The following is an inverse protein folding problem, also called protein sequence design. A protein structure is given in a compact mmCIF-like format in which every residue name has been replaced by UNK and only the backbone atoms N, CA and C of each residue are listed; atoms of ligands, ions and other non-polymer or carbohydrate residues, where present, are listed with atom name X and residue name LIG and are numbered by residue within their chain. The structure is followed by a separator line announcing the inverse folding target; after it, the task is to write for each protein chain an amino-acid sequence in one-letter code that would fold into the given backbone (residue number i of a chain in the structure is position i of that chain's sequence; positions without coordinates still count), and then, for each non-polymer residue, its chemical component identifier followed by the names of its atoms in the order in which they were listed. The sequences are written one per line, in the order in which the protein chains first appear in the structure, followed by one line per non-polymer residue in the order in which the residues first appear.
data_IF_888352726358
#
_entry.id   IF_888352726358
#
_cell.length_a   1.000
_cell.length_b   1.000
_cell.length_c   1.000
_cell.angle_alpha   90.00
_cell.angle_beta   90.00
_cell.angle_gamma   90.00
#
_symmetry.space_group_name_H-M   'P 1'
#
loop_
_entity.id
_entity.type
_entity.pdbx_description
1 polymer ?
#
# COMPACT_ATOMS: atom_id res chain seq x y z
N UNK A 1 25.37 -5.48 -13.46
CA UNK A 1 24.38 -4.37 -12.53
C UNK A 1 24.61 -3.22 -12.07
N UNK A 2 24.09 -2.18 -12.53
CA UNK A 2 23.82 -0.58 -12.46
C UNK A 2 23.56 -0.54 -11.00
N UNK A 3 24.54 0.23 -10.39
CA UNK A 3 24.01 0.82 -8.90
C UNK A 3 23.46 2.53 -9.39
N UNK A 4 22.55 3.06 -9.18
CA UNK A 4 21.97 4.29 -9.37
C UNK A 4 22.23 4.87 -7.74
N UNK A 5 22.73 6.21 -7.47
CA UNK A 5 22.25 6.85 -6.35
C UNK A 5 21.29 7.25 -5.76
N UNK A 6 20.96 6.91 -4.45
CA UNK A 6 19.36 6.93 -4.03
C UNK A 6 19.31 8.22 -3.98
N UNK A 7 17.87 9.13 -4.89
CA UNK A 7 17.60 10.23 -5.01
C UNK A 7 15.85 10.47 -4.62
N UNK A 8 15.44 11.59 -4.82
CA UNK A 8 14.34 11.63 -4.84
C UNK A 8 13.36 11.24 -6.25
N UNK A 9 14.45 11.43 -7.16
CA UNK A 9 14.22 11.23 -8.52
C UNK A 9 14.78 10.57 -9.01
N UNK A 10 14.92 8.82 -9.11
CA UNK A 10 16.29 8.09 -9.18
C UNK A 10 16.15 7.75 -10.69
N UNK A 11 15.48 8.22 -11.79
CA UNK A 11 14.81 8.25 -12.70
C UNK A 11 15.77 9.38 -13.82
N UNK A 12 15.90 10.63 -13.11
CA UNK A 12 16.57 11.84 -13.77
C UNK A 12 18.02 11.77 -14.45
N UNK A 13 18.09 11.79 -15.33
CA UNK A 13 19.43 11.95 -16.12
C UNK A 13 19.57 10.12 -16.23
N UNK A 14 19.30 9.44 -16.49
CA UNK A 14 19.11 7.90 -17.06
C UNK A 14 19.25 8.34 -18.72
N UNK A 15 19.60 7.50 -18.99
CA UNK A 15 19.78 7.97 -20.57
C UNK A 15 19.23 6.10 -21.02
N UNK A 16 19.71 5.49 -20.45
CA UNK A 16 19.14 3.84 -21.26
C UNK A 16 17.90 3.58 -20.56
N UNK A 17 17.61 2.05 -21.15
CA UNK A 17 16.67 1.27 -20.69
C UNK A 17 16.93 0.51 -19.61
N UNK A 18 16.17 -0.20 -18.38
CA UNK A 18 16.55 -0.86 -17.43
C UNK A 18 15.36 -1.92 -17.68
N UNK A 19 16.16 -3.37 -17.10
CA UNK A 19 15.14 -3.95 -17.31
C UNK A 19 13.95 -4.44 -16.02
N UNK A 20 15.15 -4.07 -14.91
CA UNK A 20 14.43 -4.20 -13.55
C UNK A 20 14.76 -2.89 -12.46
N UNK A 21 14.15 -2.35 -11.90
CA UNK A 21 14.13 -1.32 -10.46
C UNK A 21 13.10 -1.70 -9.74
N UNK A 22 13.67 -0.90 -8.29
CA UNK A 22 12.60 -0.63 -7.40
C UNK A 22 12.82 0.81 -6.90
N UNK A 23 11.99 0.86 -6.12
CA UNK A 23 11.25 2.55 -5.64
C UNK A 23 10.42 2.57 -4.08
N UNK A 24 10.45 3.62 -3.50
CA UNK A 24 9.60 3.94 -2.54
C UNK A 24 8.66 4.90 -3.41
N UNK A 25 7.00 4.68 -2.95
CA UNK A 25 6.16 5.64 -3.46
C UNK A 25 6.55 6.73 -4.10
N UNK A 26 7.00 7.55 -3.18
CA UNK A 26 7.64 9.09 -3.05
C UNK A 26 8.35 9.41 -4.27
N UNK A 27 9.25 8.00 -5.05
CA UNK A 27 10.44 8.36 -5.48
C UNK A 27 9.71 7.57 -7.06
N UNK A 28 8.63 6.97 -7.19
CA UNK A 28 7.81 6.58 -8.35
C UNK A 28 6.56 7.94 -8.72
N UNK A 29 6.39 8.71 -7.59
CA UNK A 29 5.19 9.83 -7.78
C UNK A 29 6.54 11.02 -8.66
N UNK A 30 7.77 11.10 -8.11
CA UNK A 30 8.65 11.91 -9.40
C UNK A 30 9.26 11.32 -10.37
N UNK A 31 8.99 10.09 -10.54
CA UNK A 31 9.71 9.55 -11.44
C UNK A 31 8.77 9.51 -12.75
N UNK A 32 7.62 9.99 -12.74
CA UNK A 32 6.52 9.17 -13.75
C UNK A 32 6.62 9.88 -15.02
N UNK A 33 7.81 11.09 -15.33
CA UNK A 33 7.73 11.53 -16.96
C UNK A 33 9.00 9.90 -17.79
N UNK A 34 9.60 10.09 -16.47
CA UNK A 34 11.09 8.92 -17.23
C UNK A 34 10.83 7.67 -16.98
N UNK A 35 9.04 7.10 -16.42
CA UNK A 35 9.10 5.77 -16.34
C UNK A 35 9.43 5.12 -17.12
N UNK A 36 9.28 5.04 -18.75
CA UNK A 36 9.01 4.33 -19.60
C UNK A 36 10.35 3.71 -19.79
N UNK A 37 11.20 3.93 -19.50
CA UNK A 37 12.90 3.60 -19.10
C UNK A 37 12.81 2.89 -18.69
N UNK A 38 12.15 2.26 -17.51
CA UNK A 38 12.17 0.36 -16.77
C UNK A 38 10.83 0.32 -17.53
N UNK A 39 11.36 -1.09 -17.64
CA UNK A 39 10.55 -2.32 -18.11
C UNK A 39 9.39 -2.74 -17.21
N UNK A 40 10.36 -3.30 -15.51
CA UNK A 40 9.49 -3.39 -14.41
C UNK A 40 10.31 -2.91 -13.32
N UNK A 41 8.95 -2.93 -12.66
CA UNK A 41 9.12 -1.94 -11.07
C UNK A 41 8.65 -2.37 -10.30
N UNK A 42 9.27 -2.53 -9.35
CA UNK A 42 8.28 -2.70 -7.84
C UNK A 42 8.41 -1.89 -7.06
N UNK A 43 7.50 -1.46 -6.25
CA UNK A 43 7.44 -0.26 -5.46
C UNK A 43 6.70 -1.48 -4.38
N UNK A 44 7.58 -0.22 -2.75
CA UNK A 44 7.84 -1.09 -1.61
C UNK A 44 8.09 -0.23 -0.42
N UNK A 45 7.76 -0.62 0.45
CA UNK A 45 8.11 0.51 1.61
C UNK A 45 7.01 1.11 1.90
N UNK A 46 5.31 1.23 1.58
CA UNK A 46 4.70 1.98 2.11
C UNK A 46 3.08 1.75 0.89
N UNK A 47 2.12 1.95 1.26
CA UNK A 47 1.32 2.21 0.56
C UNK A 47 1.35 2.75 -0.84
N UNK A 48 1.11 2.41 -1.77
CA UNK A 48 1.06 3.36 -3.50
C UNK A 48 -0.44 3.99 -3.06
N UNK A 49 0.01 5.43 -3.21
CA UNK A 49 -1.94 5.93 -3.16
C UNK A 49 -2.78 5.88 -4.89
N UNK A 50 -4.03 5.79 -4.46
CA UNK A 50 -5.29 5.66 -5.58
C UNK A 50 -5.18 6.50 -7.23
N UNK A 51 -4.67 7.45 -6.35
CA UNK A 51 -4.02 8.84 -7.50
C UNK A 51 -2.85 8.45 -8.24
N UNK A 52 -1.91 8.27 -7.56
CA UNK A 52 -0.67 7.73 -8.33
C UNK A 52 -0.88 6.24 -9.00
N UNK A 53 -1.59 5.53 -8.60
CA UNK A 53 -1.85 4.27 -9.42
C UNK A 53 -3.16 4.62 -10.79
N UNK A 54 -3.50 6.09 -10.31
CA UNK A 54 -4.35 5.87 -11.68
C UNK A 54 -3.30 6.56 -12.69
N UNK A 55 -2.63 7.29 -12.43
CA UNK A 55 -1.43 8.03 -13.36
C UNK A 55 -0.63 6.95 -13.73
N UNK A 56 -1.00 5.35 -13.26
CA UNK A 56 0.44 4.74 -13.68
C UNK A 56 -0.41 3.75 -14.83
N UNK A 57 -1.79 3.86 -15.38
CA UNK A 57 -2.89 3.47 -16.38
C UNK A 57 -1.87 3.27 -17.81
N UNK A 58 -1.25 4.80 -17.89
CA UNK A 58 -0.93 5.22 -19.31
C UNK A 58 0.70 5.06 -19.59
N UNK A 59 1.18 4.58 -18.27
CA UNK A 59 3.05 4.05 -18.73
C UNK A 59 2.94 2.33 -19.30
N UNK A 60 3.92 2.39 -19.91
CA UNK A 60 4.38 0.99 -20.74
C UNK A 60 5.35 0.32 -20.00
N UNK A 61 5.83 0.50 -18.31
CA UNK A 61 6.62 0.09 -17.42
C UNK A 61 5.37 -0.54 -16.42
N UNK A 62 5.47 -1.97 -16.55
CA UNK A 62 5.28 -2.98 -15.42
C UNK A 62 5.26 -2.39 -14.14
N UNK A 63 4.70 -2.12 -13.52
CA UNK A 63 4.59 -1.41 -12.09
C UNK A 63 3.66 -2.35 -10.56
N UNK A 64 4.57 -2.80 -9.85
CA UNK A 64 4.11 -4.02 -8.94
C UNK A 64 4.40 -3.08 -7.68
N UNK A 65 3.37 -3.55 -6.87
CA UNK A 65 3.31 -2.97 -5.41
C UNK A 65 3.68 -4.41 -4.49
N UNK A 66 4.83 -4.28 -3.59
CA UNK A 66 5.00 -5.12 -3.09
C UNK A 66 4.71 -5.19 -1.23
N UNK A 67 4.60 -6.40 -0.82
CA UNK A 67 3.97 -6.25 0.67
C UNK A 67 5.07 -7.30 1.15
N UNK A 68 5.30 -6.82 1.96
CA UNK A 68 6.63 -7.63 2.77
C UNK A 68 6.84 -6.62 4.50
N UNK A 69 7.52 -6.75 5.61
CA UNK A 69 8.25 -5.85 6.38
C UNK A 69 9.44 -6.97 7.09
N UNK A 70 10.23 -6.07 8.27
CA UNK A 70 11.24 -6.76 8.77
C UNK A 70 10.94 -7.89 8.93
N UNK A 71 10.53 -8.49 9.49
CA UNK A 71 10.46 -10.02 9.78
C UNK A 71 10.43 -11.05 8.74
N UNK A 72 9.93 -10.55 7.81
CA UNK A 72 9.98 -11.55 6.38
C UNK A 72 11.30 -11.16 5.79
N UNK A 73 12.48 -10.10 6.13
CA UNK A 73 13.81 -9.87 5.36
C UNK A 73 13.04 -9.62 4.15
N UNK A 74 12.11 -9.50 3.25
CA UNK A 74 11.96 -9.26 1.70
C UNK A 74 10.36 -9.42 1.19
N UNK A 75 9.99 -9.17 0.30
CA UNK A 75 8.78 -9.13 0.21
C UNK A 75 8.59 -10.62 0.06
N UNK A 76 7.09 -10.99 0.08
CA UNK A 76 6.40 -12.64 1.14
C UNK A 76 5.25 -12.15 -0.68
N UNK A 77 5.03 -11.05 -0.73
CA UNK A 77 3.60 -10.64 -2.12
C UNK A 77 3.72 -9.84 -2.69
N UNK A 78 3.06 -9.58 -4.09
CA UNK A 78 2.95 -9.03 -5.24
C UNK A 78 2.07 -8.56 -5.45
N UNK A 79 1.53 -7.13 -6.29
CA UNK A 79 0.53 -6.84 -6.72
C UNK A 79 0.21 -6.00 -7.75
N UNK A 80 0.12 -6.30 -9.07
CA UNK A 80 0.34 -5.26 -10.02
C UNK A 80 -0.83 -4.06 -10.02
N UNK A 81 -0.19 -2.96 -10.30
CA UNK A 81 -0.87 -1.53 -10.21
C UNK A 81 -1.40 -0.80 -11.76
N UNK A 82 -1.09 -1.63 -12.78
CA UNK A 82 -1.38 -1.54 -14.16
C UNK A 82 -1.22 -2.64 -14.97
N UNK A 83 -1.69 -2.12 -16.21
CA UNK A 83 -1.62 -3.45 -17.45
C UNK A 83 -3.02 -3.90 -17.65
N UNK A 84 -3.24 -5.38 -17.97
CA UNK A 84 -4.32 -6.14 -18.39
C UNK A 84 -4.53 -6.63 -16.71
N UNK A 85 -3.14 -7.09 -15.76
CA UNK A 85 -3.18 -7.64 -14.60
C UNK A 85 -3.78 -6.81 -13.73
N UNK A 86 -3.99 -5.62 -13.97
CA UNK A 86 -3.92 -4.75 -12.71
C UNK A 86 -4.70 -5.26 -11.77
N UNK A 87 -4.98 -5.29 -10.41
CA UNK A 87 -5.42 -6.05 -9.22
C UNK A 87 -5.23 -4.97 -7.95
N UNK A 88 -6.44 -5.75 -6.96
CA UNK A 88 -6.47 -4.90 -5.59
C UNK A 88 -6.03 -6.21 -4.64
N UNK A 89 -5.64 -6.94 -5.20
CA UNK A 89 -5.11 -8.47 -4.53
C UNK A 89 -3.42 -8.99 -4.68
N UNK A 90 -3.23 -8.60 -3.09
CA UNK A 90 -1.77 -9.07 -3.36
C UNK A 90 -1.96 -10.83 -3.66
N UNK A 91 -0.87 -10.94 -4.09
CA UNK A 91 -0.64 -12.78 -4.41
C UNK A 91 0.46 -13.32 -3.74
N UNK A 92 0.59 -14.01 -3.08
CA UNK A 92 1.77 -14.67 -2.83
C UNK A 92 2.99 -15.05 -3.66
N UNK A 93 4.61 -14.97 -3.28
CA UNK A 93 5.75 -15.02 -3.88
C UNK A 93 5.81 -17.21 -3.81
N UNK A 94 6.02 -17.64 -4.09
CA UNK A 94 6.41 -19.08 -4.11
C UNK A 94 6.60 -19.53 -2.45
N UNK A 95 6.45 -20.77 -2.02
CA UNK A 95 6.58 -20.90 -0.88
C UNK A 95 5.65 -20.60 0.61
N UNK A 96 5.02 -19.03 -0.41
CA UNK A 96 4.42 -18.55 1.12
C UNK A 96 2.51 -18.73 1.08
N UNK A 97 2.86 -18.91 2.16
CA UNK A 97 0.69 -19.03 2.39
C UNK A 97 0.24 -18.05 3.46
N UNK A 98 -0.80 -17.81 3.56
CA UNK A 98 -1.25 -17.25 4.39
C UNK A 98 -3.16 -17.69 5.33
N UNK A 99 -3.03 -16.96 6.66
CA UNK A 99 -3.81 -17.19 7.25
C UNK A 99 -4.16 -16.03 8.07
N UNK A 100 -5.21 -16.16 8.42
CA UNK A 100 -5.93 -15.19 9.75
C UNK A 100 -5.88 -15.54 11.24
N UNK A 101 -5.32 -14.40 12.29
CA UNK A 101 -5.44 -14.68 13.39
C UNK A 101 -6.57 -14.57 14.03
N UNK A 102 -7.24 -14.72 15.43
CA UNK A 102 -8.33 -14.26 15.98
C UNK A 102 -8.84 -12.83 15.89
N UNK A 103 -8.10 -12.27 15.67
CA UNK A 103 -8.17 -10.41 15.28
C UNK A 103 -8.96 -10.23 13.58
N UNK A 104 -8.47 -11.42 13.31
CA UNK A 104 -8.68 -11.24 11.36
C UNK A 104 -7.28 -10.31 10.54
N UNK A 105 -6.42 -10.70 11.44
CA UNK A 105 -5.38 -10.43 11.01
C UNK A 105 -4.30 -11.38 10.54
N UNK A 106 -3.21 -10.14 9.37
CA UNK A 106 -2.17 -11.65 8.89
C UNK A 106 -1.83 -12.71 9.34
N UNK A 107 -2.03 -13.42 8.85
CA UNK A 107 -0.34 -14.65 9.61
C UNK A 107 0.51 -15.20 8.63
N UNK A 108 1.50 -14.89 8.34
CA UNK A 108 2.58 -15.11 7.22
C UNK A 108 3.11 -16.64 7.62
N UNK A 109 3.21 -17.59 6.72
CA UNK A 109 3.57 -18.84 6.85
C UNK A 109 5.34 -19.16 5.23
N UNK A 110 6.44 -18.62 5.77
CA UNK A 110 7.18 -18.79 4.78
C UNK A 110 8.70 -19.14 5.19
N UNK A 111 8.44 -20.71 5.27
CA UNK A 111 8.73 -21.68 6.11
C UNK A 111 10.96 -21.29 5.77
N UNK A 112 11.07 -20.79 4.70
CA UNK A 112 12.43 -20.90 4.06
C UNK A 112 13.30 -19.52 5.00
N UNK A 113 12.31 -18.44 5.07
CA UNK A 113 12.47 -17.33 5.57
C UNK A 113 12.69 -17.20 7.31
N UNK A 114 11.30 -17.60 7.82
CA UNK A 114 10.87 -17.62 9.41
C UNK A 114 10.57 -19.38 9.58
N UNK A 115 11.04 -20.28 10.41
CA UNK A 115 10.16 -21.86 10.33
C UNK A 115 8.71 -21.42 11.63
N UNK A 116 8.81 -20.18 11.87
CA UNK A 116 7.64 -19.97 12.93
C UNK A 116 7.17 -19.34 11.80
N UNK A 117 5.22 -18.98 12.33
CA UNK A 117 4.79 -18.16 11.42
C UNK A 117 4.92 -16.84 11.99
N UNK A 118 4.62 -15.86 10.51
CA UNK A 118 5.30 -14.24 11.19
C UNK A 118 3.50 -13.82 11.60
N UNK A 119 3.21 -13.53 12.57
CA UNK A 119 1.99 -13.01 12.94
C UNK A 119 2.09 -11.31 13.18
N UNK A 120 1.09 -10.81 12.25
CA UNK A 120 1.01 -8.87 11.70
C UNK A 120 0.09 -8.44 12.55
N UNK A 121 -0.03 -7.45 12.22
CA UNK A 121 -1.17 -6.25 12.51
C UNK A 121 -2.26 -5.40 11.35
N UNK A 122 -1.84 -6.61 10.54
CA UNK A 122 -2.48 -6.23 9.22
C UNK A 122 -3.65 -6.91 9.05
N UNK A 123 -5.11 -5.59 8.89
CA UNK A 123 -6.04 -6.57 8.59
C UNK A 123 -6.00 -6.72 7.23
N UNK A 124 -7.08 -7.61 6.43
CA UNK A 124 -6.78 -8.22 5.38
C UNK A 124 -8.33 -8.88 4.93
N UNK A 125 -8.41 -8.86 4.05
CA UNK A 125 -9.57 -9.68 3.10
C UNK A 125 -8.98 -10.98 2.69
N UNK A 126 -8.88 -12.15 3.16
CA UNK A 126 -7.94 -13.11 2.60
C UNK A 126 -9.03 -13.57 1.62
N UNK A 127 -8.78 -13.84 0.31
CA UNK A 127 -9.31 -14.61 -0.67
C UNK A 127 -9.25 -15.31 -0.95
N UNK A 128 -7.67 -16.25 -0.55
CA UNK A 128 -7.55 -17.82 -0.30
C UNK A 128 -5.61 -18.00 0.33
N UNK A 129 -5.90 -19.26 0.54
CA UNK A 129 -4.42 -19.27 1.40
C UNK A 129 -3.12 -18.16 0.60
N UNK A 130 -2.95 -18.20 -0.92
CA UNK A 130 -2.07 -17.40 -1.53
C UNK A 130 -2.22 -16.10 -2.10
N UNK A 131 -3.54 -15.65 -1.16
CA UNK A 131 -3.92 -14.30 -1.65
C UNK A 131 -5.00 -13.44 -0.89
N UNK A 132 -4.29 -12.07 -1.16
CA UNK A 132 -5.31 -11.25 -0.40
C UNK A 132 -5.82 -10.27 -0.22
N UNK A 133 -6.97 -9.12 0.00
CA UNK A 133 -6.78 -8.11 0.34
C UNK A 133 -6.41 -7.11 1.11
N UNK A 134 -5.59 -6.28 1.41
CA UNK A 134 -4.93 -5.07 2.21
C UNK A 134 -6.01 -4.18 2.70
N UNK A 135 -6.56 -4.01 4.29
CA UNK A 135 -7.48 -3.16 4.22
C UNK A 135 -6.93 -1.98 5.13
N UNK A 136 -6.06 -2.41 6.35
CA UNK A 136 -5.27 -1.26 7.23
C UNK A 136 -4.68 -2.07 8.10
N UNK A 137 -4.39 -1.46 9.48
CA UNK A 137 -3.66 -1.75 10.43
C UNK A 137 -4.76 -1.82 11.63
N UNK A 138 -4.11 -2.73 12.40
CA UNK A 138 -5.63 -3.39 13.34
C UNK A 138 -5.40 -2.40 14.62
N UNK A 139 -3.61 -1.62 14.75
CA UNK A 139 -3.66 -0.52 15.95
C UNK A 139 -4.36 1.27 15.18
N UNK A 140 -4.78 1.10 14.16
CA UNK A 140 -5.73 2.60 13.40
C UNK A 140 -6.77 2.08 13.76
N UNK A 141 -7.70 0.96 14.31
CA UNK A 141 -9.21 0.91 14.42
C UNK A 141 -9.16 1.56 15.36
N UNK A 142 -10.49 2.44 14.62
CA UNK A 142 -11.51 3.59 15.37
C UNK A 142 -12.75 2.68 15.67
N UNK A 143 -12.71 2.44 16.84
CA UNK A 143 -14.20 2.21 17.62
C UNK A 143 -15.01 3.26 18.30
N UNK A 144 -16.08 3.45 17.41
CA UNK A 144 -17.17 4.54 17.18
C UNK A 144 -18.49 3.93 17.28
N UNK A 145 -19.23 4.13 18.83
CA UNK A 145 -20.32 3.81 19.30
C UNK A 145 -20.19 2.20 19.20
N UNK A 146 -19.51 1.17 19.68
CA UNK A 146 -19.24 0.02 18.90
C UNK A 146 -19.09 -0.27 17.69
N UNK A 147 -18.79 0.42 17.09
CA UNK A 147 -18.37 0.24 15.31
C UNK A 147 -16.74 0.06 14.68
N UNK A 148 -16.22 -0.80 14.46
CA UNK A 148 -14.88 -0.71 13.86
C UNK A 148 -15.33 -0.31 12.88
N UNK A 149 -14.31 0.59 12.25
CA UNK A 149 -13.87 1.45 11.47
C UNK A 149 -12.57 1.21 10.81
N UNK A 150 -11.99 1.12 10.00
CA UNK A 150 -10.13 0.90 9.07
C UNK A 150 -10.23 2.29 8.58
N UNK A 151 -9.48 2.80 8.93
CA UNK A 151 -9.31 4.07 8.65
C UNK A 151 -8.86 4.40 7.03
N UNK A 152 -7.80 3.51 6.68
CA UNK A 152 -7.94 3.32 5.39
C UNK A 152 -8.86 2.89 4.52
N UNK A 153 -9.66 2.53 4.74
CA UNK A 153 -10.86 1.75 4.24
C UNK A 153 -11.55 2.98 3.56
N UNK A 154 -11.48 3.91 4.43
CA UNK A 154 -12.04 5.51 4.42
C UNK A 154 -11.89 6.12 3.15
N UNK A 155 -10.30 6.86 3.97
CA UNK A 155 -9.62 7.16 3.11
C UNK A 155 -9.47 6.70 1.67
N UNK A 156 -9.53 5.62 1.39
CA UNK A 156 -9.79 4.94 -0.46
C UNK A 156 -10.95 5.33 -0.73
N UNK A 157 -11.58 5.22 -0.14
CA UNK A 157 -13.14 6.23 -0.81
C UNK A 157 -13.13 7.74 -0.62
N UNK A 158 -12.75 8.11 0.18
CA UNK A 158 -12.48 9.52 0.16
C UNK A 158 -11.79 10.05 -0.82
N UNK A 159 -10.47 9.35 -1.40
CA UNK A 159 -9.54 9.90 -1.91
C UNK A 159 -10.01 10.73 -3.63
N UNK A 160 -11.28 10.02 -3.81
CA UNK A 160 -11.72 10.53 -5.20
C UNK A 160 -12.49 12.02 -4.79
N UNK A 161 -13.17 12.03 -3.84
CA UNK A 161 -14.44 13.24 -2.90
C UNK A 161 -13.24 14.52 -2.39
N UNK A 162 -12.11 14.03 -2.01
CA UNK A 162 -11.28 15.40 -1.79
C UNK A 162 -10.38 15.78 -2.30
N UNK A 163 -10.61 17.14 -2.50
CA UNK A 163 -9.69 17.53 -4.16
C UNK A 163 -8.33 18.01 -3.58
N UNK A 164 -7.08 17.51 -4.04
CA UNK A 164 -5.58 17.94 -4.02
C UNK A 164 -5.02 18.33 -2.51
N UNK A 165 -5.43 17.65 -1.96
CA UNK A 165 -5.17 18.20 -0.53
C UNK A 165 -4.99 16.73 0.64
N UNK A 166 -3.73 16.85 1.38
CA UNK A 166 -3.33 15.38 2.12
C UNK A 166 -4.63 15.19 3.38
N UNK A 167 -4.97 14.75 3.13
CA UNK A 167 -5.81 14.11 4.14
C UNK A 167 -5.84 12.77 4.81
N UNK A 168 -6.41 12.64 5.88
CA UNK A 168 -6.50 11.43 7.03
C UNK A 168 -8.08 11.08 8.04
N UNK A 169 -8.08 10.00 8.23
CA UNK A 169 -8.78 9.55 9.20
C UNK A 169 -8.51 9.29 10.17
N UNK A 170 -8.83 9.87 11.61
CA UNK A 170 -8.61 9.87 12.91
C UNK A 170 -9.88 9.62 13.58
N UNK A 171 -9.48 8.94 14.84
CA UNK A 171 -10.11 9.03 16.01
C UNK A 171 -9.76 9.56 17.22
N UNK A 172 -11.11 10.59 17.32
CA UNK A 172 -11.31 11.44 18.68
C UNK A 172 -12.10 11.03 19.84
N UNK A 173 -11.37 11.19 21.08
CA UNK A 173 -11.80 10.86 22.25
C UNK A 173 -13.51 11.62 22.48
N UNK A 174 -14.54 10.93 22.44
CA UNK A 174 -16.09 10.90 22.59
C UNK A 174 -16.50 10.53 23.84
N UNK A 175 -17.61 11.36 24.89
CA UNK A 175 -17.96 10.68 25.78
C UNK A 175 -19.00 10.04 25.59
N UNK A 176 -19.56 10.28 23.98
CA UNK A 176 -20.83 8.96 24.13
C UNK A 176 -20.59 7.68 22.94
N UNK A 177 -19.42 8.30 22.25
CA UNK A 177 -18.85 6.95 21.41
C UNK A 177 -17.77 6.06 21.62
N UNK A 178 -16.91 6.87 23.05
CA UNK A 178 -16.09 6.45 23.07
C UNK A 178 -14.98 7.39 22.29
N UNK A 179 -14.97 6.85 20.92
CA UNK A 179 -14.42 7.78 19.73
C UNK A 179 -15.30 8.13 18.72
N UNK A 180 -14.81 9.53 18.12
CA UNK A 180 -15.81 9.48 16.75
C UNK A 180 -14.61 9.63 15.82
N UNK A 181 -15.21 9.66 14.59
CA UNK A 181 -14.75 9.62 13.49
C UNK A 181 -14.37 11.44 13.54
N UNK A 182 -12.96 11.54 12.69
CA UNK A 182 -12.87 12.86 12.47
C UNK A 182 -11.99 12.95 11.00
N UNK A 183 -12.08 13.75 10.15
CA UNK A 183 -11.47 13.82 8.55
C UNK A 183 -10.59 14.69 9.21
N UNK A 184 -9.32 14.89 8.92
CA UNK A 184 -8.08 15.47 9.08
C UNK A 184 -7.67 16.09 7.47
N UNK A 185 -7.86 17.49 7.08
CA UNK A 185 -6.93 18.02 6.11
C UNK A 185 -6.56 19.24 5.69
N UNK A 186 -5.59 19.06 5.51
CA UNK A 186 -4.55 19.91 5.36
C UNK A 186 -4.78 21.24 4.35
N UNK A 187 -4.26 22.23 5.48
CA UNK A 187 -5.02 23.61 4.69
C UNK A 187 -5.56 24.48 5.48
N UNK A 188 -6.30 25.47 4.64
CA UNK A 188 -7.38 26.42 4.97
C UNK A 188 -8.55 25.56 5.44
N UNK A 189 -9.61 26.03 6.31
CA UNK A 189 -10.84 25.21 6.73
C UNK A 189 -11.86 25.59 5.07
N UNK A 190 -12.15 24.46 5.09
CA UNK A 190 -13.18 24.20 3.49
C UNK A 190 -14.50 24.03 4.29
N UNK A 191 -16.08 24.24 3.74
CA UNK A 191 -16.95 24.35 4.04
C UNK A 191 -17.60 22.36 3.29
N UNK A 192 -17.74 21.40 4.20
CA UNK A 192 -18.29 20.54 3.07
C UNK A 192 -19.58 20.04 3.76
N UNK A 193 -20.58 21.18 2.67
CA UNK A 193 -21.95 21.07 2.26
C UNK A 193 -22.32 19.82 1.71
#
# INVERSE_FOLDING_TARGET
MKVIEPSSNPTKGITEKIDFGAMFPLQLDNSLTDLDKIKTLIVGGGQVNPKLVEKLQNVSTQVYETYGMTETLTHVAIKPLNGPSKSDVFRALDDIHFELDARECLVIHATALNPEPIVTNDLVDLIDENSFRWLGRYDNVINSGGIKIIPEVVEAKLSSIVPNRRFFIAGKSDKSLGEKVVLVVEGKSMDIS
#
